data_IF_836613549679
#
_entry.id   IF_836613549679
#
_cell.length_a   1.000
_cell.length_b   1.000
_cell.length_c   1.000
_cell.angle_alpha   90.00
_cell.angle_beta   90.00
_cell.angle_gamma   90.00
#
_symmetry.space_group_name_H-M   'P 1'
#
loop_
_entity.id
_entity.type
_entity.pdbx_description
1 polymer ?
#
# COMPACT_ATOMS: atom_id res chain seq x y z
N UNK A 1 -37.78 -4.02 39.39
CA UNK A 1 -38.07 -2.87 38.91
C UNK A 1 -36.67 -1.80 38.12
N UNK A 2 -36.08 -2.24 37.46
CA UNK A 2 -34.89 -1.60 37.25
C UNK A 2 -34.86 -2.23 35.18
N UNK A 3 -34.72 -0.95 34.64
CA UNK A 3 -34.76 -1.68 33.31
C UNK A 3 -35.30 -0.10 32.70
N UNK A 4 -34.74 1.15 32.68
CA UNK A 4 -35.06 2.06 31.60
C UNK A 4 -34.15 3.53 31.94
N UNK A 5 -33.18 3.45 31.88
CA UNK A 5 -32.34 4.30 31.41
C UNK A 5 -30.89 3.76 30.31
N UNK A 6 -31.07 3.29 29.44
CA UNK A 6 -30.11 3.15 28.70
C UNK A 6 -30.90 3.53 27.10
N UNK A 7 -31.17 4.45 26.90
CA UNK A 7 -31.05 5.92 25.74
C UNK A 7 -30.18 6.64 26.41
N UNK A 8 -29.30 7.20 24.84
CA UNK A 8 -29.18 8.48 25.01
C UNK A 8 -27.59 8.68 25.51
N UNK A 9 -26.61 7.97 25.16
CA UNK A 9 -25.18 8.17 24.57
C UNK A 9 -25.28 8.27 23.23
N UNK A 10 -25.42 9.36 22.37
CA UNK A 10 -25.98 9.18 21.21
C UNK A 10 -23.98 9.76 21.05
N UNK A 11 -23.43 9.42 20.05
CA UNK A 11 -21.99 9.64 19.61
C UNK A 11 -22.06 10.40 19.32
N UNK A 12 -21.84 11.67 19.24
CA UNK A 12 -21.15 12.34 18.52
C UNK A 12 -19.55 12.32 18.12
N UNK A 13 -19.27 11.29 17.28
CA UNK A 13 -18.31 11.92 16.58
C UNK A 13 -17.86 13.24 16.61
N UNK A 14 -16.82 13.71 16.74
CA UNK A 14 -16.32 15.35 16.62
C UNK A 14 -16.10 15.23 14.82
N UNK A 15 -16.86 16.12 14.03
CA UNK A 15 -17.27 16.02 12.51
C UNK A 15 -15.61 17.16 12.54
N UNK A 16 -14.60 16.16 12.25
CA UNK A 16 -13.19 16.79 11.51
C UNK A 16 -13.49 17.61 10.41
N UNK A 17 -13.60 19.33 11.25
CA UNK A 17 -13.47 20.40 10.02
C UNK A 17 -11.82 20.05 9.40
N UNK A 18 -12.02 19.80 8.18
CA UNK A 18 -10.75 19.83 7.38
C UNK A 18 -10.73 21.53 7.37
N UNK A 19 -9.81 21.51 7.86
CA UNK A 19 -8.81 22.81 7.60
C UNK A 19 -8.48 23.48 6.31
N UNK A 20 -9.05 24.98 5.85
CA UNK A 20 -9.16 25.12 5.06
C UNK A 20 -7.93 26.65 4.54
N UNK A 21 -7.28 26.70 4.02
CA UNK A 21 -5.79 27.26 3.44
C UNK A 21 -6.15 27.76 2.67
N UNK A 22 -5.60 29.20 2.26
CA UNK A 22 -4.57 29.91 1.25
C UNK A 22 -3.60 29.32 0.36
N UNK A 23 -3.41 29.89 -0.47
CA UNK A 23 -2.07 30.10 -0.78
C UNK A 23 -0.64 30.52 -0.21
N UNK A 24 -1.03 31.88 0.38
CA UNK A 24 0.03 31.78 1.60
C UNK A 24 -0.14 31.41 2.93
N UNK A 25 -1.48 30.84 3.56
CA UNK A 25 -1.56 30.55 4.70
C UNK A 25 -0.89 29.23 4.77
N UNK A 26 -1.09 28.01 3.30
CA UNK A 26 -1.15 26.99 3.21
C UNK A 26 1.02 26.91 3.17
N UNK A 27 1.61 27.97 2.87
CA UNK A 27 3.18 27.61 2.48
C UNK A 27 3.95 28.26 3.77
N UNK A 28 3.04 29.32 4.32
CA UNK A 28 3.76 29.58 6.01
C UNK A 28 3.53 28.29 6.60
N UNK A 29 1.94 27.69 6.75
CA UNK A 29 2.46 26.30 7.81
C UNK A 29 3.01 25.02 7.19
N UNK A 30 3.68 25.38 5.94
CA UNK A 30 4.27 24.31 5.15
C UNK A 30 6.15 24.87 5.37
N UNK A 31 6.07 25.87 6.29
CA UNK A 31 7.33 26.69 6.36
C UNK A 31 8.30 26.56 4.90
N UNK A 32 7.47 27.00 3.91
CA UNK A 32 8.00 26.87 2.28
C UNK A 32 8.06 28.14 1.78
N UNK A 33 8.71 29.15 0.58
CA UNK A 33 8.25 30.38 0.36
C UNK A 33 6.95 29.87 -0.83
N UNK A 34 6.32 30.98 -1.19
CA UNK A 34 4.57 30.56 -1.51
C UNK A 34 5.29 30.58 -3.58
N UNK A 35 6.74 30.96 -3.96
CA UNK A 35 7.36 30.51 -5.14
C UNK A 35 7.23 29.06 -5.01
N UNK A 36 7.77 28.32 -4.24
CA UNK A 36 7.89 26.74 -4.42
C UNK A 36 6.69 26.09 -3.98
N UNK A 37 5.89 26.81 -3.59
CA UNK A 37 4.47 25.83 -3.55
C UNK A 37 3.84 25.93 -4.86
N UNK A 38 3.56 26.37 -5.47
CA UNK A 38 3.73 27.04 -6.93
C UNK A 38 4.36 26.17 -8.37
N UNK A 39 5.52 26.05 -7.81
CA UNK A 39 6.47 25.43 -8.39
C UNK A 39 6.48 23.80 -7.82
N UNK A 40 5.80 23.40 -7.20
CA UNK A 40 5.65 22.08 -6.76
C UNK A 40 4.14 21.45 -7.13
N UNK A 41 3.02 22.55 -7.76
CA UNK A 41 1.90 22.67 -8.80
C UNK A 41 2.36 22.39 -9.49
N UNK A 42 3.02 23.21 -9.99
CA UNK A 42 3.22 23.46 -11.63
C UNK A 42 3.54 21.78 -12.19
N UNK A 43 4.93 21.13 -11.22
CA UNK A 43 4.93 19.66 -11.34
C UNK A 43 4.14 18.86 -10.59
N UNK A 44 2.90 18.83 -10.82
CA UNK A 44 1.61 18.59 -10.43
C UNK A 44 2.09 17.30 -9.33
N UNK A 45 2.89 18.20 -8.38
CA UNK A 45 3.01 17.24 -7.03
C UNK A 45 2.31 17.28 -5.90
N UNK A 46 0.87 17.72 -6.12
CA UNK A 46 0.12 18.12 -5.02
C UNK A 46 -1.34 18.22 -5.71
N UNK A 47 -2.06 17.44 -5.52
CA UNK A 47 -3.67 17.28 -6.39
C UNK A 47 -3.95 19.05 -6.49
N UNK A 48 -5.00 19.00 -7.44
CA UNK A 48 -5.50 20.47 -7.53
C UNK A 48 -6.51 20.83 -6.73
N UNK A 49 -6.50 21.98 -5.91
CA UNK A 49 -6.57 22.72 -5.04
C UNK A 49 -8.49 22.91 -5.75
N UNK A 50 -9.53 22.92 -4.57
CA UNK A 50 -10.85 23.35 -4.68
C UNK A 50 -10.75 24.90 -4.81
N UNK A 51 -11.24 25.05 -6.08
CA UNK A 51 -11.42 26.42 -6.77
C UNK A 51 -12.91 27.36 -6.18
N UNK A 52 -12.92 28.04 -5.67
CA UNK A 52 -14.31 29.14 -5.47
C UNK A 52 -13.83 30.25 -5.70
N UNK A 53 -14.52 30.64 -7.13
CA UNK A 53 -14.30 31.72 -7.97
C UNK A 53 -13.07 32.18 -8.49
N UNK A 54 -12.06 32.83 -7.70
CA UNK A 54 -10.27 33.57 -8.12
C UNK A 54 -9.76 32.56 -6.85
N UNK A 55 -10.19 32.00 -6.12
CA UNK A 55 -9.63 31.73 -4.24
C UNK A 55 -9.22 30.36 -4.60
N UNK A 56 -7.97 29.65 -4.53
CA UNK A 56 -7.69 28.52 -4.14
C UNK A 56 -7.63 27.93 -3.41
N UNK A 57 -8.27 27.20 -2.56
CA UNK A 57 -8.29 26.71 -1.38
C UNK A 57 -7.72 25.00 -1.04
N UNK A 58 -7.19 25.19 -0.37
CA UNK A 58 -6.37 24.29 0.21
C UNK A 58 -6.88 23.49 1.53
N UNK A 59 -6.51 22.18 1.77
CA UNK A 59 -6.92 21.19 2.72
C UNK A 59 -5.58 20.87 3.54
N UNK A 60 -5.67 19.77 4.72
CA UNK A 60 -4.94 19.86 5.93
C UNK A 60 -4.38 18.73 4.81
N UNK A 61 -4.84 17.85 3.38
CA UNK A 61 -4.02 16.89 2.88
C UNK A 61 -2.79 17.55 1.89
N UNK A 62 -3.16 18.78 1.63
CA UNK A 62 -2.21 19.69 0.85
C UNK A 62 -0.99 19.89 1.37
N UNK A 63 -1.08 20.26 2.90
CA UNK A 63 -0.46 20.68 4.20
C UNK A 63 1.11 19.47 4.44
N UNK A 64 -0.07 18.18 4.50
CA UNK A 64 0.57 16.88 4.90
C UNK A 64 1.54 16.57 3.75
N UNK A 65 1.17 16.60 2.39
CA UNK A 65 1.92 16.24 1.34
C UNK A 65 3.32 17.43 1.51
N UNK A 66 2.94 18.47 1.43
CA UNK A 66 4.18 19.24 1.43
C UNK A 66 5.17 19.54 2.67
N UNK A 67 4.39 18.66 3.38
CA UNK A 67 5.81 18.12 4.78
C UNK A 67 6.37 16.81 4.01
N UNK A 68 6.04 16.25 3.66
CA UNK A 68 6.78 14.83 3.05
C UNK A 68 7.24 15.19 2.22
N UNK A 69 7.21 16.35 1.12
CA UNK A 69 8.04 16.67 0.36
C UNK A 69 9.06 16.94 0.70
N UNK A 70 9.07 18.25 1.65
CA UNK A 70 9.92 18.87 2.37
C UNK A 70 11.28 17.50 2.58
N UNK A 71 10.24 16.71 3.74
CA UNK A 71 11.50 15.78 4.49
C UNK A 71 12.02 14.90 3.53
N UNK A 72 11.66 14.47 2.19
CA UNK A 72 12.48 13.48 1.88
C UNK A 72 13.49 14.48 1.12
N UNK A 73 13.47 15.52 0.40
CA UNK A 73 14.40 16.40 -0.46
C UNK A 73 14.98 16.69 0.79
N UNK A 74 15.12 16.87 2.01
CA UNK A 74 16.12 17.31 3.11
C UNK A 74 17.35 15.90 3.17
N UNK A 75 16.44 14.83 2.74
CA UNK A 75 17.41 13.39 3.14
C UNK A 75 17.99 13.37 1.51
N UNK A 76 18.04 14.35 0.73
CA UNK A 76 19.14 14.59 -0.83
C UNK A 76 17.89 13.49 -2.00
N UNK A 77 16.70 13.28 -1.83
CA UNK A 77 16.52 13.02 -3.08
C UNK A 77 16.14 14.20 -4.03
N UNK A 78 15.76 13.69 -4.95
CA UNK A 78 15.51 14.34 -6.30
C UNK A 78 14.25 15.11 -6.51
N UNK A 79 13.63 15.76 -6.90
CA UNK A 79 12.26 16.43 -7.16
C UNK A 79 11.25 15.87 -8.24
N UNK A 80 12.69 15.49 -8.94
CA UNK A 80 12.17 14.53 -9.98
C UNK A 80 11.51 13.50 -9.62
N UNK A 81 12.39 12.30 -8.54
CA UNK A 81 12.03 11.07 -8.55
C UNK A 81 11.34 11.37 -7.43
N UNK A 82 10.59 12.03 -6.91
CA UNK A 82 9.28 12.47 -6.11
C UNK A 82 8.43 12.44 -7.21
N UNK A 83 8.59 13.39 -7.85
CA UNK A 83 7.60 13.54 -8.89
C UNK A 83 6.98 12.09 -9.67
N UNK A 84 7.99 11.49 -10.07
CA UNK A 84 8.12 10.03 -10.58
C UNK A 84 6.80 8.62 -9.65
N UNK A 85 7.54 9.00 -8.56
CA UNK A 85 6.86 8.36 -7.85
C UNK A 85 5.59 8.66 -7.30
N UNK A 86 5.14 9.76 -6.90
CA UNK A 86 3.92 10.52 -6.91
C UNK A 86 2.88 9.66 -8.30
N UNK A 87 3.43 10.51 -9.64
CA UNK A 87 2.43 9.98 -10.92
C UNK A 87 2.48 8.31 -10.95
N UNK A 88 3.42 7.57 -10.68
CA UNK A 88 3.34 5.96 -10.41
C UNK A 88 1.77 5.78 -9.64
N UNK A 89 1.66 6.77 -8.28
CA UNK A 89 0.81 6.42 -7.19
C UNK A 89 -0.64 7.24 -7.81
N UNK A 90 -0.45 7.59 -9.04
CA UNK A 90 -2.07 8.42 -8.86
C UNK A 90 -2.52 7.46 -9.90
N UNK A 91 -1.73 6.79 -10.40
CA UNK A 91 -1.89 5.86 -11.57
C UNK A 91 -2.70 4.79 -11.09
N UNK A 92 -2.05 4.20 -9.94
CA UNK A 92 -2.12 3.08 -9.79
C UNK A 92 -3.51 2.89 -8.28
N UNK A 93 -3.73 4.20 -8.00
CA UNK A 93 -5.30 4.45 -7.70
C UNK A 93 -6.33 4.91 -8.35
N UNK A 94 -6.54 4.53 -9.54
CA UNK A 94 -7.47 4.67 -10.68
C UNK A 94 -7.88 3.16 -11.02
N UNK A 95 -7.12 2.16 -10.96
CA UNK A 95 -7.31 0.74 -11.01
C UNK A 95 -8.10 0.29 -9.93
N UNK A 96 -7.77 0.17 -8.43
CA UNK A 96 -8.23 0.21 -7.31
C UNK A 96 -9.47 0.89 -7.47
N UNK A 97 -10.24 1.66 -7.08
CA UNK A 97 -11.28 2.36 -7.12
C UNK A 97 -12.14 2.05 -8.49
N UNK A 98 -11.65 1.97 -9.43
CA UNK A 98 -12.80 1.68 -10.50
C UNK A 98 -13.01 0.28 -10.28
N UNK A 99 -12.22 -0.94 -9.72
CA UNK A 99 -12.42 -2.12 -9.68
C UNK A 99 -13.47 -2.28 -8.25
N UNK A 100 -13.87 -1.30 -7.50
CA UNK A 100 -14.92 -1.19 -6.38
C UNK A 100 -15.53 -0.65 -6.67
N UNK A 101 -15.79 0.09 -7.64
CA UNK A 101 -17.16 0.85 -8.04
C UNK A 101 -17.66 0.38 -8.70
N UNK A 102 -17.33 -0.98 -9.67
CA UNK A 102 -17.91 -1.18 -10.97
C UNK A 102 -17.77 -3.22 -9.99
N UNK A 103 -17.64 -3.11 -8.83
CA UNK A 103 -18.15 -4.65 -8.84
C UNK A 103 -17.56 -5.39 -9.14
N UNK A 104 -16.30 -5.31 -9.28
CA UNK A 104 -15.13 -6.01 -9.63
C UNK A 104 -14.26 -6.29 -8.68
N UNK A 105 -14.33 -6.16 -7.26
CA UNK A 105 -12.96 -6.12 -6.37
C UNK A 105 -12.83 -7.75 -6.08
N UNK A 106 -11.82 -8.14 -6.51
CA UNK A 106 -11.26 -9.31 -6.50
C UNK A 106 -10.51 -9.42 -4.57
N UNK A 107 -10.24 -8.23 -4.27
CA UNK A 107 -9.37 -8.46 -3.39
C UNK A 107 -10.31 -8.47 -1.89
N UNK A 108 -10.55 -9.52 -1.23
CA UNK A 108 -10.70 -9.71 0.15
C UNK A 108 -9.73 -8.87 1.15
N UNK A 109 -8.65 -8.24 0.91
CA UNK A 109 -7.82 -7.81 1.67
C UNK A 109 -8.42 -6.25 2.40
N UNK A 110 -8.38 -7.06 3.94
CA UNK A 110 -8.69 -5.94 4.82
C UNK A 110 -7.56 -4.30 4.36
N UNK A 111 -7.70 -3.49 4.04
CA UNK A 111 -6.78 -2.20 4.33
C UNK A 111 -6.35 -1.73 5.69
N UNK A 112 -5.60 -1.38 5.79
CA UNK A 112 -5.06 -1.10 7.32
C UNK A 112 -4.52 0.27 7.65
N UNK A 113 -4.99 1.08 7.67
CA UNK A 113 -4.86 2.58 8.25
C UNK A 113 -3.49 2.99 9.39
N UNK A 114 -2.73 3.33 9.25
CA UNK A 114 -1.76 3.65 10.22
C UNK A 114 -0.84 4.94 10.15
N UNK A 115 -0.78 5.55 11.61
CA UNK A 115 -0.09 6.31 11.27
C UNK A 115 1.29 6.55 10.89
N UNK A 116 2.15 7.37 10.54
CA UNK A 116 3.80 6.98 10.61
C UNK A 116 4.57 6.66 11.48
N UNK A 117 4.08 7.03 13.06
CA UNK A 117 4.70 6.38 14.11
C UNK A 117 4.17 5.11 14.45
N UNK A 118 2.80 4.71 14.12
CA UNK A 118 2.42 3.28 14.38
C UNK A 118 2.66 2.46 13.00
N UNK A 119 3.28 3.09 12.18
CA UNK A 119 4.04 1.73 10.95
C UNK A 119 5.42 1.98 11.25
N UNK A 120 6.02 2.79 12.00
CA UNK A 120 7.71 2.46 12.24
C UNK A 120 7.65 1.57 13.24
N UNK A 121 6.28 1.71 14.39
CA UNK A 121 6.65 1.13 15.77
C UNK A 121 6.75 -1.01 15.40
N UNK A 122 5.59 -0.99 14.05
CA UNK A 122 4.96 -2.32 13.05
C UNK A 122 6.71 -3.00 12.66
N UNK A 123 7.31 -2.30 12.67
CA UNK A 123 8.77 -2.58 12.15
C UNK A 123 10.07 -2.22 12.68
N UNK A 124 10.01 -2.09 13.72
CA UNK A 124 10.97 -1.47 15.25
C UNK A 124 12.13 -1.33 14.48
N UNK A 125 11.80 0.06 13.74
CA UNK A 125 12.68 1.03 12.92
C UNK A 125 13.14 0.36 11.95
N UNK A 126 12.90 -0.53 10.95
CA UNK A 126 13.54 -1.07 9.46
C UNK A 126 12.61 0.01 8.49
N UNK A 127 11.61 0.88 9.22
CA UNK A 127 10.79 1.99 8.12
C UNK A 127 11.64 2.90 7.91
N UNK A 128 13.00 2.60 6.95
CA UNK A 128 13.35 3.92 6.20
C UNK A 128 12.60 4.54 4.79
N UNK A 129 13.23 5.24 4.25
CA UNK A 129 12.85 5.80 3.13
C UNK A 129 13.03 4.74 1.80
N UNK A 130 13.98 4.22 2.18
CA UNK A 130 14.54 3.21 0.88
C UNK A 130 13.27 1.94 0.75
N UNK A 131 13.06 1.15 1.81
CA UNK A 131 11.89 0.61 2.05
C UNK A 131 10.80 0.89 2.22
N UNK A 132 10.19 2.11 2.22
CA UNK A 132 8.78 2.60 2.19
C UNK A 132 8.47 3.45 0.46
N UNK A 133 9.66 3.77 0.02
CA UNK A 133 9.56 3.65 -1.71
C UNK A 133 9.30 2.42 -2.33
N UNK A 134 9.93 1.44 -2.12
CA UNK A 134 9.75 -0.05 -2.10
C UNK A 134 8.56 -0.44 -2.16
N UNK A 135 7.91 -0.20 -0.66
CA UNK A 135 6.73 -0.22 -0.37
C UNK A 135 5.58 -0.21 -1.12
N UNK A 136 6.05 1.25 -1.40
CA UNK A 136 5.07 2.07 -2.47
C UNK A 136 5.22 1.72 -3.79
N UNK A 137 6.36 1.38 -4.33
CA UNK A 137 6.27 0.79 -6.12
C UNK A 137 5.44 -0.57 -5.88
N UNK A 138 5.97 -1.19 -5.13
CA UNK A 138 4.96 -2.68 -5.00
C UNK A 138 3.38 -2.80 -4.56
N UNK A 139 3.10 -1.20 -4.58
CA UNK A 139 1.55 -1.17 -4.50
C UNK A 139 1.06 -1.76 -2.71
N UNK A 140 1.95 -2.43 -1.86
CA UNK A 140 1.61 -2.37 -0.66
C UNK A 140 0.83 -1.72 0.06
N UNK A 141 1.81 -0.34 0.00
CA UNK A 141 1.57 1.08 0.86
C UNK A 141 0.77 2.24 0.20
N UNK A 142 0.01 2.85 0.68
CA UNK A 142 -0.52 4.29 0.06
C UNK A 142 -0.93 5.06 1.38
N UNK A 143 -0.72 6.68 0.34
CA UNK A 143 -1.04 7.29 1.59
C UNK A 143 -2.24 8.42 1.34
N UNK A 144 -2.78 8.26 2.27
CA UNK A 144 -4.29 8.87 2.05
C UNK A 144 -4.27 10.44 3.99
N UNK A 145 -3.83 10.48 2.99
CA UNK A 145 -3.69 12.29 3.54
C UNK A 145 -2.36 11.71 4.92
N UNK A 146 -2.37 12.46 5.88
CA UNK A 146 -1.65 11.84 7.11
C UNK A 146 -1.73 10.33 7.59
N UNK A 147 -2.47 9.59 7.06
CA UNK A 147 -2.29 7.93 7.35
C UNK A 147 -1.90 7.55 5.91
N UNK A 148 -0.92 6.30 6.48
CA UNK A 148 -0.30 5.40 5.51
C UNK A 148 -1.30 4.13 5.48
N UNK A 149 -2.27 4.02 4.21
CA UNK A 149 -2.87 2.74 3.96
C UNK A 149 -1.64 1.89 3.65
N UNK A 150 -1.37 0.68 4.41
CA UNK A 150 -1.49 -0.71 3.82
C UNK A 150 -2.86 -1.27 3.21
N UNK A 151 -2.50 -2.05 1.98
CA UNK A 151 -3.39 -2.53 1.23
C UNK A 151 -3.89 -3.82 2.16
N UNK A 152 -3.53 -4.77 2.83
CA UNK A 152 -3.51 -5.71 3.00
C UNK A 152 -3.19 -6.27 4.82
N UNK A 153 -4.63 -6.43 5.66
CA UNK A 153 -3.82 -6.60 7.09
C UNK A 153 -2.56 -7.98 6.97
N UNK A 154 -2.98 -8.89 5.88
CA UNK A 154 -2.51 -10.35 6.10
C UNK A 154 -1.15 -10.51 5.85
N UNK A 155 -0.63 -9.45 4.86
CA UNK A 155 0.60 -8.61 4.48
C UNK A 155 1.33 -8.55 5.00
N UNK A 156 0.46 -7.27 6.12
CA UNK A 156 1.51 -6.31 7.40
C UNK A 156 2.19 -7.22 8.47
N UNK A 157 1.18 -8.61 8.26
CA UNK A 157 1.49 -9.13 9.78
C UNK A 157 2.17 -10.06 9.17
N UNK A 158 2.63 -10.94 8.21
CA UNK A 158 3.61 -11.55 7.45
C UNK A 158 4.98 -10.81 7.36
N UNK A 159 5.20 -10.00 6.94
CA UNK A 159 6.40 -9.24 7.00
C UNK A 159 6.37 -8.54 8.14
N UNK A 160 5.74 -8.25 8.87
CA UNK A 160 6.63 -7.89 10.70
C UNK A 160 6.64 -8.93 11.45
N UNK A 161 6.13 -9.64 10.42
CA UNK A 161 6.58 -11.18 11.37
C UNK A 161 8.22 -11.63 10.86
N UNK A 162 8.38 -11.65 9.82
CA UNK A 162 9.56 -11.88 9.06
C UNK A 162 10.55 -11.07 9.87
N UNK A 163 10.33 -9.82 10.06
CA UNK A 163 11.37 -8.69 10.10
C UNK A 163 11.44 -8.92 12.20
N UNK A 164 10.59 -9.42 12.21
CA UNK A 164 10.98 -9.80 13.70
C UNK A 164 12.07 -11.41 14.38
N UNK A 165 11.67 -11.93 13.54
CA UNK A 165 12.70 -13.19 13.33
C UNK A 165 14.14 -12.78 12.71
N UNK A 166 14.23 -11.41 12.64
CA UNK A 166 15.75 -10.82 12.41
C UNK A 166 15.59 -10.72 10.69
N UNK A 167 15.01 -11.08 9.45
CA UNK A 167 14.93 -10.63 8.47
C UNK A 167 14.94 -8.96 7.69
N UNK A 168 16.10 -8.27 7.07
CA UNK A 168 15.86 -7.22 6.99
C UNK A 168 14.26 -7.17 6.01
N UNK A 169 13.88 -5.91 6.22
CA UNK A 169 12.46 -5.13 5.44
C UNK A 169 13.07 -5.38 4.16
N UNK A 170 14.11 -4.95 3.53
CA UNK A 170 14.53 -4.74 2.63
C UNK A 170 14.24 -5.90 1.40
N UNK A 171 14.82 -7.09 2.63
CA UNK A 171 15.04 -8.70 1.89
C UNK A 171 13.75 -9.26 1.61
N UNK A 172 12.84 -8.90 2.60
CA UNK A 172 11.67 -9.21 2.49
C UNK A 172 10.49 -8.94 1.57
N UNK A 173 10.41 -7.29 1.15
CA UNK A 173 10.39 -6.22 -0.47
C UNK A 173 10.78 -6.89 -1.38
N UNK A 174 12.03 -7.30 -1.43
CA UNK A 174 12.69 -8.09 -2.70
C UNK A 174 12.43 -9.25 -2.93
N UNK A 175 12.12 -9.85 -2.00
CA UNK A 175 11.02 -11.38 -2.16
C UNK A 175 9.86 -11.09 -2.34
N UNK A 176 9.42 -10.11 -2.08
CA UNK A 176 7.61 -9.87 -2.49
C UNK A 176 7.99 -9.34 -3.58
N UNK A 177 8.75 -8.74 -4.02
CA UNK A 177 8.69 -8.23 -5.72
C UNK A 177 9.10 -9.24 -6.57
N UNK A 178 9.83 -10.73 -6.39
CA UNK A 178 9.63 -11.77 -7.08
C UNK A 178 8.46 -12.48 -6.88
N UNK A 179 7.83 -13.00 -5.83
CA UNK A 179 6.44 -13.54 -5.38
C UNK A 179 5.36 -12.54 -6.31
N UNK A 180 5.29 -10.93 -6.55
CA UNK A 180 4.57 -10.22 -6.60
C UNK A 180 4.73 -11.06 -8.56
N UNK A 181 5.89 -11.25 -9.21
CA UNK A 181 5.90 -11.28 -10.28
C UNK A 181 5.04 -12.58 -10.79
N UNK A 182 5.51 -13.93 -9.76
CA UNK A 182 5.18 -14.88 -10.18
C UNK A 182 3.88 -14.99 -9.67
N UNK A 183 2.99 -14.53 -9.20
CA UNK A 183 1.70 -14.02 -9.05
C UNK A 183 0.55 -13.81 -9.98
N UNK A 184 1.34 -12.64 -10.85
CA UNK A 184 0.47 -12.00 -11.72
C UNK A 184 0.79 -13.07 -13.10
N UNK A 185 2.04 -13.94 -13.20
CA UNK A 185 1.78 -15.12 -14.31
C UNK A 185 1.18 -16.13 -13.60
N UNK A 186 0.60 -16.31 -12.80
CA UNK A 186 -0.43 -17.66 -12.19
C UNK A 186 -2.26 -16.72 -12.44
N UNK A 187 -1.83 -15.35 -11.94
CA UNK A 187 -3.12 -14.99 -12.60
C UNK A 187 -3.56 -14.83 -13.85
N UNK A 188 -2.68 -14.76 -14.78
CA UNK A 188 -2.92 -14.55 -15.88
C UNK A 188 -3.18 -16.00 -16.79
N UNK A 189 -2.65 -16.89 -16.33
CA UNK A 189 -2.85 -18.42 -16.76
C UNK A 189 -4.10 -18.67 -16.30
N UNK A 190 -4.22 -18.37 -14.87
CA UNK A 190 -6.05 -18.32 -14.93
C UNK A 190 -6.60 -18.20 -15.12
N UNK A 191 -6.84 -16.59 -15.72
CA UNK A 191 -7.43 -15.82 -16.30
C UNK A 191 -7.48 -16.46 -17.90
N UNK A 192 -6.82 -17.04 -18.59
CA UNK A 192 -6.38 -17.23 -19.96
C UNK A 192 -7.21 -18.88 -19.33
N UNK A 193 -7.13 -19.59 -18.49
CA UNK A 193 -8.50 -21.47 -18.55
C UNK A 193 -9.41 -20.74 -18.47
N UNK A 194 -10.14 -19.97 -17.93
CA UNK A 194 -11.15 -19.05 -17.99
C UNK A 194 -12.23 -18.97 -19.05
N UNK A 195 -11.10 -17.78 -20.09
CA UNK A 195 -11.16 -17.17 -21.15
C UNK A 195 -11.58 -17.93 -22.50
N UNK A 196 -10.87 -19.42 -21.89
CA UNK A 196 -11.15 -20.05 -23.18
C UNK A 196 -11.93 -21.50 -22.65
N UNK A 197 -12.26 -21.69 -21.31
CA UNK A 197 -13.02 -22.79 -21.22
C UNK A 197 -14.28 -22.14 -20.35
N UNK A 198 -15.03 -20.61 -20.29
CA UNK A 198 -16.36 -20.69 -19.66
C UNK A 198 -16.14 -19.35 -20.27
N UNK A 199 -17.97 -19.56 -21.13
CA UNK A 199 -18.45 -18.58 -21.33
C UNK A 199 -19.32 -17.74 -20.83
N UNK A 200 -19.61 -17.27 -19.32
CA UNK A 200 -20.34 -16.52 -18.35
C UNK A 200 -18.76 -16.04 -17.14
N UNK A 201 -17.91 -15.29 -17.89
CA UNK A 201 -16.64 -14.68 -17.01
C UNK A 201 -17.49 -14.48 -15.61
N UNK A 202 -17.96 -13.56 -15.16
CA UNK A 202 -18.63 -13.15 -13.76
C UNK A 202 -18.86 -14.23 -13.25
N UNK A 203 -19.72 -14.89 -13.15
CA UNK A 203 -20.07 -16.18 -12.61
C UNK A 203 -19.02 -17.41 -12.41
N UNK A 204 -18.28 -17.53 -13.26
CA UNK A 204 -17.09 -18.38 -13.13
C UNK A 204 -16.21 -17.71 -12.36
N UNK A 205 -15.53 -16.26 -12.42
CA UNK A 205 -14.91 -15.86 -11.70
C UNK A 205 -14.67 -15.71 -9.96
N UNK A 206 -16.07 -15.89 -9.71
CA UNK A 206 -16.35 -15.84 -8.07
C UNK A 206 -16.28 -16.99 -7.98
N UNK A 207 -16.57 -18.05 -8.48
CA UNK A 207 -16.86 -20.08 -8.24
C UNK A 207 -15.19 -20.16 -8.57
N UNK A 208 -14.85 -19.80 -8.97
CA UNK A 208 -13.00 -20.20 -9.01
C UNK A 208 -12.17 -19.94 -8.69
N UNK A 209 -12.17 -18.14 -7.57
CA UNK A 209 -11.48 -17.76 -6.86
C UNK A 209 -10.97 -18.71 -5.62
N UNK A 210 -11.62 -19.53 -4.98
CA UNK A 210 -10.90 -20.12 -3.94
C UNK A 210 -10.54 -21.52 -4.19
N UNK A 211 -11.17 -21.91 -5.72
CA UNK A 211 -10.07 -23.22 -6.39
C UNK A 211 -8.61 -22.38 -6.30
N UNK A 212 -8.74 -21.53 -7.38
CA UNK A 212 -7.19 -21.08 -7.28
C UNK A 212 -6.05 -20.80 -6.48
N UNK A 213 -6.38 -20.22 -5.77
CA UNK A 213 -5.89 -19.96 -4.38
C UNK A 213 -5.66 -21.51 -3.49
N UNK A 214 -6.52 -21.87 -2.98
CA UNK A 214 -6.33 -24.10 -2.57
C UNK A 214 -5.29 -24.43 -4.18
N UNK A 215 -5.08 -24.36 -5.27
CA UNK A 215 -3.74 -25.11 -6.05
C UNK A 215 -2.78 -23.80 -5.83
N UNK A 216 -2.79 -23.06 -5.96
CA UNK A 216 -1.49 -22.33 -5.19
C UNK A 216 -0.67 -22.71 -4.33
N UNK A 217 -1.60 -22.79 -3.07
CA UNK A 217 -1.20 -23.29 -2.07
C UNK A 217 -0.61 -24.40 -1.76
N UNK A 218 -1.40 -25.39 -2.46
CA UNK A 218 -0.92 -26.87 -2.26
C UNK A 218 0.37 -26.68 -3.12
N UNK A 219 0.30 -25.92 -4.43
CA UNK A 219 1.61 -26.17 -5.08
C UNK A 219 3.01 -25.53 -4.22
N UNK A 220 2.59 -24.10 -3.51
CA UNK A 220 3.54 -23.27 -3.23
C UNK A 220 4.57 -25.05 -1.99
N UNK A 221 3.66 -24.96 -1.15
CA UNK A 221 3.50 -26.38 -0.08
C UNK A 221 4.35 -27.26 -0.64
N UNK A 222 4.00 -28.15 -1.68
CA UNK A 222 4.84 -29.03 -2.57
C UNK A 222 6.04 -29.05 -2.75
N UNK A 223 6.56 -27.60 -3.68
CA UNK A 223 7.57 -26.67 -4.14
C UNK A 223 8.77 -26.59 -3.11
N UNK A 224 7.91 -26.47 -1.81
CA UNK A 224 9.15 -26.11 -0.47
C UNK A 224 9.13 -28.06 -0.20
N UNK A 225 8.26 -28.96 -0.04
CA UNK A 225 8.58 -29.88 0.49
C UNK A 225 9.70 -30.33 -0.48
N UNK A 226 9.59 -30.41 -1.70
CA UNK A 226 10.90 -30.69 -2.63
C UNK A 226 12.35 -30.38 -2.53
N UNK A 227 12.03 -28.76 -2.15
CA UNK A 227 13.68 -27.86 -1.91
C UNK A 227 14.02 -28.32 -0.52
N UNK A 228 13.10 -28.44 0.55
CA UNK A 228 13.80 -29.30 1.91
C UNK A 228 14.11 -31.03 1.45
N UNK A 229 13.62 -31.70 0.91
CA UNK A 229 13.92 -32.69 0.38
C UNK A 229 15.37 -33.04 -0.48
N UNK A 230 15.73 -32.30 -1.39
CA UNK A 230 16.90 -31.88 -1.97
C UNK A 230 17.82 -31.04 -1.28
N UNK A 231 17.78 -30.75 -0.21
CA UNK A 231 18.93 -29.84 0.72
C UNK A 231 19.68 -30.88 1.94
N UNK A 232 18.61 -32.27 2.12
CA UNK A 232 19.48 -33.47 3.23
C UNK A 232 20.92 -33.60 2.04
N UNK A 233 21.82 -33.56 2.93
CA UNK A 233 23.44 -34.25 2.38
C UNK A 233 23.46 -35.32 2.36
N UNK A 234 23.33 -35.94 0.76
CA UNK A 234 23.84 -37.68 0.95
C UNK A 234 24.55 -38.10 1.72
N UNK A 235 24.08 -39.02 2.32
CA UNK A 235 24.27 -39.88 3.94
C UNK A 235 25.63 -40.53 2.94
N UNK A 236 26.36 -40.76 2.05
CA UNK A 236 27.06 -41.57 1.09
C UNK A 236 28.29 -40.62 0.76
N UNK A 237 27.98 -39.40 1.23
CA UNK A 237 29.42 -38.53 1.36
C UNK A 237 30.52 -38.31 2.37
N UNK A 238 30.39 -39.57 2.60
CA UNK A 238 32.11 -39.87 4.08
C UNK A 238 32.92 -40.23 3.26
N UNK A 239 33.87 -39.46 2.96
CA UNK A 239 35.30 -39.53 2.88
C UNK A 239 35.89 -40.61 3.05
N UNK A 240 35.84 -41.17 1.82
CA UNK A 240 36.87 -43.27 2.39
C UNK A 240 38.11 -42.67 2.88
N UNK A 241 38.27 -42.92 4.59
CA UNK A 241 39.80 -42.56 4.71
C UNK A 241 41.01 -43.88 4.32
#
# INVERSE_FOLDING_TARGET
MAHEQQEQHEQQRPEQTVRAYRTEELAEAAGIPVRTLRFYRERKLLPPPRREGRIAWYDDHHLARLRTIAALLERGHTLGGIAELTAAFENGRDVGQLSELLGMGWSEETPVRLTPEALADYFEGEVTPENLAASLALGYVATDGDEIVHVSRRLLDASSALVREGVPLAAVLETGRQVRAHTDAMAKLFAELVATHLDDREAALARLRPLAKSVVEAELTMAMDRLLAGAEPDPDDQPRS
#
